data_IF_517238704821
#
_entry.id   IF_517238704821
#
_cell.length_a   1.000
_cell.length_b   1.000
_cell.length_c   1.000
_cell.angle_alpha   90.00
_cell.angle_beta   90.00
_cell.angle_gamma   90.00
#
_symmetry.space_group_name_H-M   'P 1'
#
loop_
_entity.id
_entity.type
_entity.pdbx_description
1 polymer ?
#
# COMPACT_ATOMS: atom_id res chain seq x y z
N UNK A 1 4.85 25.37 -1.14
CA UNK A 1 4.33 26.46 -0.13
C UNK A 1 3.80 25.72 0.59
N UNK A 2 4.85 25.61 2.18
CA UNK A 2 4.91 24.75 3.49
C UNK A 2 4.08 25.02 4.34
N UNK A 3 3.08 24.13 4.34
CA UNK A 3 1.96 24.55 5.20
C UNK A 3 2.97 23.99 7.12
N UNK A 4 3.23 24.70 7.47
CA UNK A 4 3.43 24.88 9.07
C UNK A 4 2.35 24.92 9.18
N UNK A 5 1.62 24.12 10.13
CA UNK A 5 0.57 24.02 10.74
C UNK A 5 0.57 24.61 12.15
N UNK A 6 0.31 25.98 12.74
CA UNK A 6 0.70 26.80 13.63
C UNK A 6 0.54 26.30 15.02
N UNK A 7 0.55 24.85 15.29
CA UNK A 7 0.61 24.14 16.58
C UNK A 7 1.58 22.85 16.64
N UNK A 8 2.53 23.22 17.55
CA UNK A 8 3.87 22.96 17.45
C UNK A 8 3.53 21.08 17.47
N UNK A 9 3.97 20.23 17.21
CA UNK A 9 3.79 18.96 16.89
C UNK A 9 4.85 18.20 17.77
N UNK A 10 5.73 18.96 18.56
CA UNK A 10 6.75 17.92 19.40
C UNK A 10 7.17 17.39 20.42
N UNK A 11 5.84 17.81 21.24
CA UNK A 11 5.41 17.87 23.28
C UNK A 11 4.50 16.89 22.97
N UNK A 12 3.37 17.04 22.14
CA UNK A 12 2.49 16.26 22.63
C UNK A 12 2.46 14.58 21.58
N UNK A 13 3.28 15.22 20.43
CA UNK A 13 3.49 14.05 19.23
C UNK A 13 4.97 12.91 19.86
N UNK A 14 5.39 12.85 20.72
CA UNK A 14 6.34 12.26 21.31
C UNK A 14 5.51 11.63 22.86
N UNK A 15 5.06 12.01 23.28
CA UNK A 15 4.24 12.06 24.29
C UNK A 15 3.32 11.26 24.21
N UNK A 16 2.22 11.39 23.01
CA UNK A 16 1.54 10.25 22.37
C UNK A 16 1.98 9.09 21.50
N UNK A 17 3.23 9.21 21.33
CA UNK A 17 4.06 8.26 20.50
C UNK A 17 4.27 7.03 22.17
N UNK A 18 5.07 7.87 22.93
CA UNK A 18 5.46 6.96 23.87
C UNK A 18 3.97 6.17 24.97
N UNK A 19 3.04 7.45 25.08
CA UNK A 19 1.34 6.71 25.69
C UNK A 19 0.93 5.14 25.11
N UNK A 20 1.12 5.74 23.86
CA UNK A 20 0.13 4.77 22.94
C UNK A 20 1.50 3.14 22.77
N UNK A 21 2.51 3.41 22.62
CA UNK A 21 3.48 2.59 23.34
C UNK A 21 3.51 1.66 24.67
N UNK A 22 3.17 2.75 25.53
CA UNK A 22 3.09 2.30 27.02
C UNK A 22 1.63 1.47 26.90
N UNK A 23 0.69 1.99 27.08
CA UNK A 23 -1.01 1.40 26.86
C UNK A 23 -0.89 0.03 26.16
N UNK A 24 -0.56 0.02 24.71
CA UNK A 24 0.25 -1.26 23.91
C UNK A 24 0.62 -2.41 24.32
N UNK A 25 1.33 -2.76 25.44
CA UNK A 25 2.49 -3.20 26.23
C UNK A 25 1.64 -4.62 27.13
N UNK A 26 1.35 -5.73 27.04
CA UNK A 26 0.52 -6.44 27.81
C UNK A 26 0.96 -6.43 29.12
N UNK A 27 1.90 -6.07 29.71
CA UNK A 27 2.63 -5.62 30.72
C UNK A 27 1.79 -4.25 31.43
N UNK A 28 1.48 -3.71 30.64
CA UNK A 28 0.69 -2.40 31.20
C UNK A 28 -0.75 -2.81 32.06
N UNK A 29 -1.74 -3.87 31.40
CA UNK A 29 -2.97 -4.58 32.02
C UNK A 29 -2.82 -5.27 32.67
N UNK A 30 -1.71 -5.67 32.99
CA UNK A 30 -1.39 -6.87 34.33
C UNK A 30 -0.82 -5.91 35.22
N UNK A 31 -0.30 -5.24 35.31
CA UNK A 31 -0.33 -3.74 36.36
C UNK A 31 -0.94 -3.31 36.82
N UNK A 32 -2.27 -2.49 36.00
CA UNK A 32 -3.16 -2.09 36.16
C UNK A 32 -4.23 -2.67 37.40
N UNK A 33 -3.97 -4.13 36.71
CA UNK A 33 -5.27 -5.09 37.24
C UNK A 33 -5.08 -5.47 38.73
N UNK A 34 -3.47 -5.21 38.93
CA UNK A 34 -3.18 -5.24 40.19
C UNK A 34 -3.21 -4.12 40.82
N UNK A 35 -2.82 -3.12 40.41
CA UNK A 35 -3.34 -1.81 40.90
C UNK A 35 -4.36 -1.54 41.67
N UNK A 36 -5.30 -2.35 40.46
CA UNK A 36 -6.97 -2.13 41.00
C UNK A 36 -6.88 -2.94 41.79
N UNK A 37 -6.78 -4.20 42.07
CA UNK A 37 -6.77 -5.33 43.20
C UNK A 37 -6.41 -4.97 44.11
N UNK A 38 -5.14 -4.64 44.50
CA UNK A 38 -4.73 -3.75 45.01
C UNK A 38 -5.50 -2.62 46.36
N UNK A 39 -6.19 -1.80 45.31
CA UNK A 39 -6.30 -0.89 45.55
C UNK A 39 -7.90 -1.01 46.12
N UNK A 40 -8.70 -2.11 45.62
CA UNK A 40 -10.14 -2.76 46.76
C UNK A 40 -9.61 -3.34 47.84
N UNK A 41 -8.44 -3.82 47.45
CA UNK A 41 -8.32 -4.80 49.03
C UNK A 41 -7.86 -3.78 50.42
N UNK A 42 -6.96 -2.77 50.26
CA UNK A 42 -6.72 -1.57 50.42
C UNK A 42 -7.80 -0.52 51.35
N UNK A 43 -8.94 -1.00 50.22
CA UNK A 43 -10.37 -0.18 50.89
C UNK A 43 -11.07 -0.69 51.39
N UNK A 44 -10.88 -2.40 51.51
CA UNK A 44 -11.96 -3.58 52.20
C UNK A 44 -11.09 -3.49 53.20
N UNK A 45 -9.67 -3.28 53.64
CA UNK A 45 -8.92 -3.05 54.76
C UNK A 45 -9.00 -1.88 55.52
N UNK A 46 -9.44 -0.99 54.86
CA UNK A 46 -9.84 0.59 55.78
C UNK A 46 -11.30 0.66 55.94
N UNK A 47 -11.76 -0.18 55.75
CA UNK A 47 -13.42 -0.42 55.91
C UNK A 47 -13.61 -0.52 57.86
N UNK A 48 -12.59 -1.57 58.06
CA UNK A 48 -12.38 -1.85 59.31
C UNK A 48 -11.98 -0.32 59.84
N UNK A 49 -11.85 0.50 59.66
CA UNK A 49 -10.91 2.23 60.45
C UNK A 49 -11.95 2.69 60.28
N UNK A 50 -13.62 2.60 59.65
CA UNK A 50 -14.61 3.46 59.12
C UNK A 50 -14.46 5.07 58.29
N UNK A 51 -13.59 4.62 57.14
CA UNK A 51 -12.73 5.68 56.65
C UNK A 51 -13.33 5.61 55.44
N UNK A 52 -14.48 5.03 54.88
CA UNK A 52 -15.50 4.97 53.78
C UNK A 52 -16.56 3.77 53.78
N UNK A 53 -17.50 4.06 54.36
CA UNK A 53 -18.70 2.59 54.51
C UNK A 53 -19.48 2.59 53.15
N UNK A 54 -20.01 1.80 53.21
CA UNK A 54 -21.08 1.31 51.86
C UNK A 54 -21.70 2.46 51.55
N UNK A 55 -22.31 2.97 50.28
CA UNK A 55 -21.26 2.33 49.17
C UNK A 55 -20.15 3.36 48.75
N UNK A 56 -19.03 2.94 48.10
CA UNK A 56 -17.62 3.00 47.96
C UNK A 56 -17.26 4.64 47.17
N UNK A 57 -18.02 5.52 47.90
CA UNK A 57 -18.20 6.96 47.02
C UNK A 57 -17.11 7.21 46.24
N UNK A 58 -16.12 7.64 47.38
CA UNK A 58 -14.57 8.14 46.60
C UNK A 58 -14.01 6.92 45.87
N UNK A 59 -14.33 5.75 45.72
CA UNK A 59 -13.76 5.23 44.71
C UNK A 59 -14.60 5.15 43.46
N UNK A 60 -16.03 4.65 42.97
CA UNK A 60 -16.49 5.19 42.24
C UNK A 60 -16.38 6.74 41.76
N UNK A 61 -16.15 7.89 42.31
CA UNK A 61 -15.78 9.27 42.09
C UNK A 61 -14.34 9.05 41.29
N UNK A 62 -13.45 8.36 42.19
CA UNK A 62 -12.00 8.50 40.98
C UNK A 62 -12.08 7.60 39.84
N UNK A 63 -12.73 6.91 39.80
CA UNK A 63 -13.13 5.66 38.26
C UNK A 63 -13.92 6.90 37.48
N UNK A 64 -15.05 7.75 37.84
CA UNK A 64 -15.84 8.58 36.88
C UNK A 64 -14.92 9.47 36.52
N UNK A 65 -13.92 9.72 37.61
CA UNK A 65 -13.17 11.26 37.01
C UNK A 65 -12.22 10.54 36.23
N UNK A 66 -11.59 9.15 35.84
CA UNK A 66 -10.54 8.55 34.93
C UNK A 66 -10.85 8.46 34.18
N UNK A 67 -12.43 7.70 33.67
CA UNK A 67 -13.06 7.98 32.50
C UNK A 67 -13.23 9.03 32.02
N UNK A 68 -13.67 10.11 32.71
CA UNK A 68 -13.69 11.71 31.93
C UNK A 68 -12.66 11.95 31.47
N UNK A 69 -11.30 11.70 32.00
CA UNK A 69 -10.33 12.48 31.29
C UNK A 69 -9.36 11.27 30.44
N UNK A 70 -9.71 10.01 30.45
CA UNK A 70 -9.80 9.61 29.22
C UNK A 70 -10.52 9.67 27.92
N UNK A 71 -11.16 10.11 28.26
CA UNK A 71 -12.23 10.17 26.91
C UNK A 71 -11.67 11.06 25.94
N UNK A 72 -11.53 12.42 26.55
CA UNK A 72 -11.05 13.19 25.32
C UNK A 72 -9.61 12.92 25.03
N UNK A 73 -8.58 12.50 26.00
CA UNK A 73 -7.15 11.94 25.29
C UNK A 73 -7.28 11.03 24.36
N UNK A 74 -8.07 9.80 24.47
CA UNK A 74 -8.56 8.57 23.68
C UNK A 74 -8.95 9.36 22.19
N UNK A 75 -10.12 10.67 22.11
CA UNK A 75 -10.84 11.24 20.79
C UNK A 75 -9.52 12.05 20.62
N UNK A 76 -8.59 12.51 20.72
CA UNK A 76 -7.43 12.92 20.32
C UNK A 76 -6.83 12.67 19.59
N UNK A 77 -6.18 11.12 20.67
CA UNK A 77 -5.53 10.42 20.17
C UNK A 77 -6.25 9.47 18.32
N UNK A 78 -7.34 9.40 18.46
CA UNK A 78 -7.98 8.87 17.14
C UNK A 78 -8.26 9.61 16.30
N UNK A 79 -8.57 10.95 16.82
CA UNK A 79 -8.23 12.53 15.42
C UNK A 79 -6.88 12.13 14.86
N UNK A 80 -5.86 12.07 15.53
CA UNK A 80 -4.41 11.78 15.38
C UNK A 80 -4.27 10.49 14.25
N UNK A 81 -5.04 9.76 14.22
CA UNK A 81 -4.80 8.28 13.54
C UNK A 81 -5.80 8.47 12.77
N UNK A 82 -6.94 9.02 12.43
CA UNK A 82 -7.83 9.27 11.30
C UNK A 82 -7.22 10.25 10.11
N UNK A 83 -5.93 10.99 11.34
CA UNK A 83 -5.44 11.52 9.53
C UNK A 83 -4.52 11.16 9.15
N UNK A 84 -3.72 10.10 9.80
CA UNK A 84 -2.61 9.38 9.68
C UNK A 84 -3.03 8.24 8.45
N UNK A 85 -4.44 7.60 8.97
CA UNK A 85 -5.06 6.63 7.74
C UNK A 85 -5.44 7.39 6.54
N UNK A 86 -6.35 8.65 6.49
CA UNK A 86 -6.27 9.32 5.51
C UNK A 86 -5.52 9.27 4.48
N UNK A 87 -3.86 10.35 5.24
CA UNK A 87 -3.09 10.28 4.26
C UNK A 87 -2.55 9.05 3.30
N UNK A 88 -2.36 7.73 4.27
CA UNK A 88 -2.17 6.72 3.83
C UNK A 88 -2.80 5.78 2.74
N UNK A 89 -4.62 6.61 2.72
CA UNK A 89 -5.50 6.07 1.71
C UNK A 89 -5.26 6.58 0.35
N UNK A 90 -5.07 8.28 0.52
CA UNK A 90 -4.80 8.94 -0.65
C UNK A 90 -3.48 8.28 -1.25
N UNK A 91 -2.52 7.78 -0.26
CA UNK A 91 -1.28 7.34 -1.30
C UNK A 91 -1.31 5.86 -1.76
N UNK A 92 -2.55 5.19 -1.32
CA UNK A 92 -2.56 3.65 -1.90
C UNK A 92 -3.56 4.25 -3.04
N UNK A 93 -4.19 5.57 -2.66
CA UNK A 93 -4.85 5.83 -4.15
C UNK A 93 -4.30 6.01 -5.65
N UNK A 94 -3.32 7.32 -4.91
CA UNK A 94 -2.53 7.57 -6.14
C UNK A 94 -1.34 6.47 -6.21
N UNK A 95 -1.15 5.38 -5.98
CA UNK A 95 -0.25 4.39 -6.45
C UNK A 95 -0.85 3.46 -7.23
N UNK A 96 -2.29 2.99 -7.14
CA UNK A 96 -3.33 2.47 -7.64
C UNK A 96 -3.34 3.18 -9.04
N UNK A 97 -3.98 4.78 -9.42
CA UNK A 97 -3.95 4.86 -10.30
C UNK A 97 -2.93 5.16 -11.60
N UNK A 98 -1.41 4.94 -10.77
CA UNK A 98 -0.31 4.63 -11.28
C UNK A 98 -0.25 3.40 -11.93
N UNK A 99 -0.54 2.43 -10.97
CA UNK A 99 -0.71 1.31 -12.00
C UNK A 99 -0.84 0.71 -13.01
N UNK A 100 -2.45 1.34 -13.02
CA UNK A 100 -3.24 1.28 -13.52
C UNK A 100 -2.77 2.04 -15.57
N UNK A 101 -2.14 3.04 -15.02
CA UNK A 101 -1.87 3.93 -16.17
C UNK A 101 -0.82 3.30 -16.71
N UNK A 102 -0.06 2.43 -15.52
CA UNK A 102 1.84 1.70 -16.44
C UNK A 102 1.01 0.32 -16.90
N UNK A 103 0.40 0.03 -16.45
CA UNK A 103 -0.52 -1.23 -17.13
C UNK A 103 -1.22 -1.17 -18.82
N UNK A 104 -2.13 0.67 -18.73
CA UNK A 104 -2.40 0.72 -20.02
C UNK A 104 -1.18 0.92 -21.07
N UNK A 105 -0.37 2.29 -20.49
CA UNK A 105 0.76 2.02 -21.67
C UNK A 105 1.34 0.84 -22.08
N UNK A 106 1.61 -0.31 -21.38
CA UNK A 106 2.63 -1.61 -21.64
C UNK A 106 1.40 -2.38 -22.36
N UNK A 107 0.40 -2.16 -22.15
CA UNK A 107 -0.84 -3.03 -23.05
C UNK A 107 -0.83 -2.28 -24.09
N UNK A 108 -0.98 -0.64 -24.45
CA UNK A 108 -0.42 -0.41 -25.80
C UNK A 108 0.50 -0.76 -26.42
N UNK A 109 2.14 -0.91 -26.08
CA UNK A 109 3.50 -1.10 -26.50
C UNK A 109 3.55 -2.40 -26.89
N UNK A 110 2.82 -3.61 -25.95
CA UNK A 110 2.18 -4.47 -26.51
C UNK A 110 1.94 -4.83 -27.69
N UNK A 111 0.40 -3.93 -27.86
CA UNK A 111 -0.19 -3.76 -29.25
C UNK A 111 0.79 -3.80 -30.36
N UNK A 112 1.53 -2.58 -30.36
CA UNK A 112 2.26 -1.96 -31.36
C UNK A 112 3.49 -2.95 -31.67
N UNK A 113 4.25 -3.41 -30.59
CA UNK A 113 5.08 -4.25 -30.90
C UNK A 113 4.20 -5.24 -31.29
N UNK A 114 3.45 -6.02 -31.18
CA UNK A 114 2.60 -7.12 -32.36
C UNK A 114 2.10 -6.87 -33.44
N UNK A 115 1.55 -6.05 -33.92
CA UNK A 115 1.88 -4.89 -35.60
C UNK A 115 3.07 -4.69 -35.89
N UNK A 116 4.24 -4.93 -35.26
CA UNK A 116 5.61 -4.26 -35.69
C UNK A 116 6.09 -5.86 -36.63
N UNK A 117 5.13 -7.04 -35.48
CA UNK A 117 5.75 -8.04 -35.86
C UNK A 117 5.48 -8.76 -36.82
N UNK A 118 4.15 -8.76 -36.77
CA UNK A 118 3.06 -9.12 -37.93
C UNK A 118 3.89 -8.41 -39.61
N UNK A 119 4.36 -6.74 -39.32
CA UNK A 119 5.04 -6.26 -40.77
C UNK A 119 6.06 -7.19 -40.82
N UNK A 120 7.05 -7.32 -39.68
CA UNK A 120 8.07 -8.47 -40.45
C UNK A 120 7.64 -9.31 -41.08
N UNK A 121 6.87 -10.55 -39.98
CA UNK A 121 6.60 -11.74 -40.81
C UNK A 121 6.02 -11.03 -42.21
N UNK A 122 5.28 -10.75 -42.84
CA UNK A 122 4.36 -10.31 -43.86
C UNK A 122 5.63 -10.05 -44.94
N UNK A 123 6.85 -9.17 -44.22
CA UNK A 123 8.06 -8.73 -45.48
C UNK A 123 8.53 -9.89 -45.81
N UNK A 124 8.96 -10.66 -44.40
CA UNK A 124 9.85 -11.87 -44.34
C UNK A 124 9.12 -12.52 -45.90
N UNK A 125 7.82 -13.00 -45.80
CA UNK A 125 6.88 -14.00 -46.31
C UNK A 125 7.41 -13.35 -47.69
N UNK A 126 7.28 -11.86 -48.24
CA UNK A 126 6.82 -11.41 -50.08
C UNK A 126 8.55 -11.41 -50.32
N UNK A 127 9.61 -11.37 -49.42
CA UNK A 127 11.45 -11.44 -49.86
C UNK A 127 11.54 -13.02 -50.28
N UNK A 128 11.13 -14.18 -49.87
CA UNK A 128 11.06 -15.12 -49.83
C UNK A 128 10.06 -15.75 -51.00
N UNK A 129 9.05 -15.28 -51.81
CA UNK A 129 8.19 -14.93 -52.80
C UNK A 129 8.93 -14.54 -53.90
N UNK A 130 9.68 -13.72 -53.88
CA UNK A 130 10.56 -12.72 -54.55
C UNK A 130 11.74 -13.64 -54.91
N UNK A 131 12.35 -14.19 -53.78
CA UNK A 131 13.42 -15.47 -54.31
C UNK A 131 13.38 -16.60 -55.16
N UNK A 132 12.03 -16.47 -55.03
CA UNK A 132 11.14 -18.06 -55.86
C UNK A 132 11.30 -17.42 -57.18
N UNK A 133 10.79 -16.63 -57.35
CA UNK A 133 10.32 -15.48 -58.36
C UNK A 133 11.69 -15.45 -59.56
N UNK A 134 12.82 -14.86 -58.58
CA UNK A 134 13.87 -14.42 -59.13
C UNK A 134 14.61 -15.89 -59.70
N UNK A 135 14.95 -17.09 -58.94
CA UNK A 135 14.69 -18.51 -59.23
C UNK A 135 14.16 -18.80 -60.30
N UNK A 136 13.08 -18.55 -60.37
CA UNK A 136 12.35 -19.46 -61.48
C UNK A 136 12.89 -18.49 -62.94
N UNK A 137 13.11 -16.79 -62.98
CA UNK A 137 13.42 -16.79 -63.69
C UNK A 137 15.11 -16.46 -64.50
N UNK A 138 15.77 -17.03 -63.61
CA UNK A 138 17.05 -17.41 -63.43
C UNK A 138 17.18 -18.92 -64.04
N UNK A 139 16.27 -19.50 -63.78
CA UNK A 139 16.31 -21.14 -64.37
C UNK A 139 15.79 -21.44 -65.63
N UNK A 140 14.48 -20.23 -66.28
CA UNK A 140 14.41 -19.87 -67.57
C UNK A 140 14.91 -19.67 -68.38
N UNK A 141 15.91 -18.82 -67.71
CA UNK A 141 17.19 -17.66 -68.82
C UNK A 141 17.98 -19.01 -69.18
N UNK A 142 18.29 -19.71 -68.23
CA UNK A 142 19.21 -20.67 -67.91
C UNK A 142 18.95 -21.83 -69.53
N UNK A 143 17.66 -22.04 -69.04
CA UNK A 143 16.71 -23.29 -70.13
C UNK A 143 16.92 -22.71 -71.31
N UNK A 144 16.71 -21.48 -71.85
CA UNK A 144 16.94 -20.50 -73.13
C UNK A 144 17.92 -20.10 -73.91
N UNK A 145 18.87 -19.97 -72.85
CA UNK A 145 20.37 -19.75 -73.10
C UNK A 145 21.14 -21.24 -73.71
N UNK A 146 20.90 -22.39 -72.98
CA UNK A 146 20.96 -23.84 -73.12
C UNK A 146 20.54 -24.22 -74.44
N UNK A 147 19.34 -23.78 -74.66
CA UNK A 147 18.59 -24.18 -75.80
C UNK A 147 19.09 -23.79 -77.18
N UNK A 148 19.50 -22.36 -77.39
CA UNK A 148 20.09 -21.49 -78.03
C UNK A 148 21.53 -21.71 -78.69
N UNK A 149 22.71 -22.81 -77.62
CA UNK A 149 23.82 -23.05 -77.82
C UNK A 149 23.63 -24.04 -78.71
N UNK A 150 22.37 -25.29 -78.17
CA UNK A 150 22.39 -26.44 -78.54
C UNK A 150 21.79 -26.23 -80.03
N UNK A 151 21.10 -25.26 -80.64
CA UNK A 151 20.54 -25.03 -81.66
C UNK A 151 21.70 -24.66 -82.59
N UNK A 152 22.55 -24.14 -82.40
CA UNK A 152 23.80 -23.73 -83.75
C UNK A 152 24.90 -24.26 -83.53
N UNK A 153 25.14 -25.29 -83.30
CA UNK A 153 26.02 -26.26 -83.47
C UNK A 153 25.57 -27.33 -84.05
#
# INVERSE_FOLDING_TARGET
MEHHGTFGPDVFGRGAEHAARFFGTPQYIIGQTLVVIAWIALNGVAISFRWDPYPFILLNLAFSTQAAYAAPLILLAQTRQAERDKGSEERAERHHERLERMAAEREEAIRTGTEQLVKLLSSNTELTRQDKELTEKVAALTREIHAQVTSKG
#
